data_IF_387125092594
#
_entry.id   IF_387125092594
#
_cell.length_a   1.000
_cell.length_b   1.000
_cell.length_c   1.000
_cell.angle_alpha   90.00
_cell.angle_beta   90.00
_cell.angle_gamma   90.00
#
_symmetry.space_group_name_H-M   'P 1'
#
loop_
_entity.id
_entity.type
_entity.pdbx_description
1 polymer ?
#
# COMPACT_ATOMS: atom_id res chain seq x y z
N UNK A 1 -19.82 -23.06 -16.63
CA UNK A 1 -20.78 -22.43 -15.36
C UNK A 1 -19.90 -22.04 -13.76
N UNK A 2 -19.25 -20.75 -13.94
CA UNK A 2 -18.48 -20.50 -12.58
C UNK A 2 -19.33 -19.94 -11.93
N UNK A 3 -19.17 -20.60 -10.63
CA UNK A 3 -20.35 -20.89 -9.22
C UNK A 3 -19.72 -19.19 -8.57
N UNK A 4 -21.07 -18.40 -8.22
CA UNK A 4 -20.49 -17.30 -7.75
C UNK A 4 -20.16 -17.05 -6.43
N UNK A 5 -18.57 -16.89 -6.63
CA UNK A 5 -18.44 -16.11 -5.50
C UNK A 5 -19.13 -14.68 -5.17
N UNK A 6 -19.69 -14.73 -3.93
CA UNK A 6 -20.29 -13.82 -3.66
C UNK A 6 -19.60 -12.40 -3.53
N UNK A 7 -19.94 -11.44 -3.93
CA UNK A 7 -19.24 -9.82 -4.21
C UNK A 7 -19.19 -9.12 -2.68
N UNK A 8 -19.60 -9.83 -1.46
CA UNK A 8 -19.88 -9.73 -0.37
C UNK A 8 -18.04 -9.18 0.90
N UNK A 9 -18.40 -8.54 1.17
CA UNK A 9 -16.88 -8.40 2.30
C UNK A 9 -17.06 -9.11 3.32
N UNK A 10 -15.85 -9.69 3.71
CA UNK A 10 -15.81 -10.91 5.38
C UNK A 10 -15.62 -9.85 5.80
N UNK A 11 -15.91 -10.49 7.13
CA UNK A 11 -15.67 -9.89 8.50
C UNK A 11 -14.43 -8.93 8.26
N UNK A 12 -12.98 -9.71 8.72
CA UNK A 12 -12.24 -9.51 7.89
C UNK A 12 -11.75 -8.02 7.15
N UNK A 13 -12.20 -8.15 6.53
CA UNK A 13 -12.25 -6.48 5.28
C UNK A 13 -13.08 -5.55 6.82
N UNK A 14 -14.44 -6.21 6.72
CA UNK A 14 -14.78 -5.13 7.32
C UNK A 14 -13.97 -4.30 8.53
N UNK A 15 -13.17 -5.41 9.57
CA UNK A 15 -12.44 -4.99 10.05
C UNK A 15 -10.88 -4.07 9.74
N UNK A 16 -10.68 -4.29 8.97
CA UNK A 16 -9.53 -3.86 8.07
C UNK A 16 -9.50 -2.98 7.83
N UNK A 17 -10.77 -2.25 7.19
CA UNK A 17 -11.28 -1.52 6.71
C UNK A 17 -11.67 -0.01 7.91
N UNK A 18 -11.88 -0.51 8.72
CA UNK A 18 -12.24 0.52 9.87
C UNK A 18 -10.59 0.28 10.68
N UNK A 19 -9.88 -0.65 10.49
CA UNK A 19 -8.83 0.05 10.83
C UNK A 19 -7.81 1.19 10.26
N UNK A 20 -7.78 0.89 8.77
CA UNK A 20 -7.48 2.42 7.78
C UNK A 20 -8.44 3.33 8.19
N UNK A 21 -9.65 3.25 8.19
CA UNK A 21 -10.26 4.37 8.41
C UNK A 21 -9.79 5.53 9.61
N UNK A 22 -9.65 4.07 10.93
CA UNK A 22 -9.18 5.15 11.88
C UNK A 22 -7.89 5.27 11.60
N UNK A 23 -7.10 5.20 11.26
CA UNK A 23 -5.41 5.62 10.64
C UNK A 23 -5.57 6.79 9.79
N UNK A 24 -6.47 6.41 8.69
CA UNK A 24 -6.65 7.70 7.99
C UNK A 24 -8.42 8.55 7.72
N UNK A 25 -8.76 9.17 9.08
CA UNK A 25 -9.93 9.61 8.83
C UNK A 25 -10.18 10.63 8.28
N UNK A 26 -9.54 11.37 7.31
CA UNK A 26 -9.68 11.60 6.79
C UNK A 26 -9.67 11.54 4.74
N UNK A 27 -9.77 10.20 4.46
CA UNK A 27 -9.99 9.77 3.41
C UNK A 27 -11.55 9.13 3.40
N UNK A 28 -12.03 8.78 4.31
CA UNK A 28 -13.29 8.61 4.04
C UNK A 28 -13.47 7.17 3.60
N UNK A 29 -12.90 5.83 3.94
CA UNK A 29 -11.92 4.35 3.68
C UNK A 29 -13.71 3.47 4.08
N UNK A 30 -14.36 3.46 3.34
CA UNK A 30 -15.51 2.16 3.91
C UNK A 30 -15.54 1.31 2.79
N UNK A 31 -16.61 0.27 3.08
CA UNK A 31 -17.06 -1.02 1.97
C UNK A 31 -17.34 -0.67 0.37
N UNK A 32 -18.38 0.78 0.80
CA UNK A 32 -19.08 0.97 -0.82
C UNK A 32 -18.17 2.01 -1.33
N UNK A 33 -17.90 2.52 -0.63
CA UNK A 33 -16.64 4.35 -1.37
C UNK A 33 -15.58 3.23 -1.61
N UNK A 34 -15.09 3.43 -2.92
CA UNK A 34 -13.38 3.17 -2.94
C UNK A 34 -12.33 3.21 -2.20
N UNK A 35 -12.20 4.42 -2.81
CA UNK A 35 -10.64 4.99 -1.95
C UNK A 35 -10.97 6.09 -1.37
N UNK A 36 -12.28 6.27 -1.32
CA UNK A 36 -12.44 7.46 -0.52
C UNK A 36 -12.24 8.75 -1.02
N UNK A 37 -11.98 10.12 -0.76
CA UNK A 37 -11.64 10.96 -0.85
C UNK A 37 -9.98 10.86 -1.43
N UNK A 38 -9.23 9.70 -1.72
CA UNK A 38 -7.91 9.31 -2.55
C UNK A 38 -7.61 8.75 -3.74
N UNK A 39 -8.89 8.91 -4.42
CA UNK A 39 -8.93 8.50 -5.70
C UNK A 39 -9.42 8.95 -6.95
N UNK A 40 -8.88 9.30 -7.92
CA UNK A 40 -8.91 9.21 -9.31
C UNK A 40 -10.52 9.18 -10.06
N UNK A 41 -11.49 8.40 -8.90
CA UNK A 41 -12.70 7.83 -9.63
C UNK A 41 -13.01 7.08 -7.98
N UNK A 42 -13.58 8.42 -7.41
CA UNK A 42 -14.86 8.53 -6.41
C UNK A 42 -15.54 7.29 -5.85
N UNK A 43 -16.02 6.86 -7.39
CA UNK A 43 -17.24 5.84 -7.43
C UNK A 43 -16.56 4.34 -7.93
N UNK A 44 -15.38 4.63 -8.19
CA UNK A 44 -14.70 3.00 -8.30
C UNK A 44 -14.64 2.38 -6.69
N UNK A 45 -15.27 1.12 -6.78
CA UNK A 45 -15.86 0.25 -5.69
C UNK A 45 -14.68 -0.79 -5.54
N UNK A 46 -14.55 -1.00 -4.28
CA UNK A 46 -13.46 -2.08 -4.46
C UNK A 46 -14.55 -3.20 -4.47
N UNK A 47 -13.19 -4.36 -4.61
CA UNK A 47 -13.87 -5.85 -5.58
C UNK A 47 -13.03 -6.86 -4.47
N UNK A 48 -14.20 -7.86 -4.49
CA UNK A 48 -13.37 -8.91 -3.99
C UNK A 48 -13.97 -9.92 -5.08
N UNK A 49 -12.50 -10.65 -5.12
CA UNK A 49 -12.43 -11.56 -6.77
C UNK A 49 -12.61 -11.55 -8.10
N UNK A 50 -12.69 -10.02 -8.36
CA UNK A 50 -13.19 -9.84 -9.56
C UNK A 50 -11.48 -9.04 -10.33
N UNK A 51 -10.56 -9.26 -9.62
CA UNK A 51 -9.25 -8.90 -10.04
C UNK A 51 -8.37 -10.46 -10.00
N UNK A 52 -7.81 -9.92 -11.22
CA UNK A 52 -6.69 -11.44 -11.66
C UNK A 52 -5.16 -11.02 -10.24
N UNK A 53 -5.39 -12.66 -9.87
CA UNK A 53 -4.22 -12.57 -8.66
C UNK A 53 -4.32 -11.69 -7.35
N UNK A 54 -5.95 -11.88 -6.83
CA UNK A 54 -6.26 -11.01 -6.03
C UNK A 54 -6.47 -12.33 -4.93
N UNK A 55 -5.07 -12.00 -4.21
CA UNK A 55 -4.81 -13.01 -3.20
C UNK A 55 -4.91 -12.38 -0.82
N UNK A 56 -5.88 -12.69 -0.72
CA UNK A 56 -6.14 -12.01 0.97
C UNK A 56 -4.78 -13.11 1.45
N UNK A 57 -4.43 -12.27 2.33
CA UNK A 57 -3.43 -12.33 3.12
C UNK A 57 -4.56 -13.52 4.32
N UNK A 58 -3.42 -14.68 4.85
CA UNK A 58 -3.78 -15.91 5.95
C UNK A 58 -3.44 -14.95 6.77
N UNK A 59 -2.66 -14.23 7.00
CA UNK A 59 -1.65 -13.65 8.45
C UNK A 59 -2.70 -12.88 9.07
N UNK A 60 -3.06 -13.03 10.38
CA UNK A 60 -3.82 -12.01 11.02
C UNK A 60 -3.80 -10.87 11.30
N UNK A 61 -2.07 -10.48 11.34
CA UNK A 61 -1.52 -9.60 11.91
C UNK A 61 -0.91 -8.43 10.36
N UNK A 62 -1.42 -9.03 9.21
CA UNK A 62 -0.95 -8.51 8.58
C UNK A 62 -2.13 -8.01 7.22
N UNK A 63 -3.38 -6.69 6.87
CA UNK A 63 -4.56 -6.95 6.30
C UNK A 63 -3.92 -6.30 4.79
N UNK A 64 -4.65 -6.93 4.11
CA UNK A 64 -4.47 -5.82 2.65
C UNK A 64 -5.64 -5.71 2.10
N UNK A 65 -5.99 -4.56 1.74
CA UNK A 65 -7.48 -4.15 1.53
C UNK A 65 -7.84 -4.89 0.03
N UNK A 66 -9.21 -5.32 -0.24
CA UNK A 66 -10.03 -5.44 -1.45
C UNK A 66 -9.23 -4.80 -2.27
N UNK A 67 -8.60 -4.80 -3.87
CA UNK A 67 -8.21 -4.21 -4.86
C UNK A 67 -9.33 -3.20 -5.23
N UNK A 68 -9.32 -2.45 -6.12
CA UNK A 68 -10.42 -1.96 -7.01
C UNK A 68 -10.11 -1.81 -8.23
N UNK A 69 -11.19 -1.87 -9.14
CA UNK A 69 -11.11 -2.61 -10.59
C UNK A 69 -11.70 -0.67 -10.77
N UNK A 70 -10.31 -0.14 -11.83
CA UNK A 70 -10.72 1.10 -12.89
C UNK A 70 -10.80 1.18 -14.00
N UNK A 71 -10.68 -0.26 -15.21
CA UNK A 71 -11.00 -0.39 -16.25
C UNK A 71 -11.31 -1.81 -16.67
N UNK A 72 -11.98 -2.01 -17.61
CA UNK A 72 -12.57 -3.21 -18.48
C UNK A 72 -11.37 -4.78 -18.35
N UNK A 73 -10.04 -4.05 -18.50
CA UNK A 73 -9.00 -5.46 -18.66
C UNK A 73 -8.79 -6.09 -17.44
N UNK A 74 -7.99 -7.17 -17.37
CA UNK A 74 -8.00 -8.61 -16.04
C UNK A 74 -7.09 -7.96 -15.32
N UNK A 75 -5.95 -7.22 -15.83
CA UNK A 75 -5.15 -6.37 -14.86
C UNK A 75 -5.27 -4.84 -14.59
N UNK A 76 -7.10 -4.61 -15.15
CA UNK A 76 -7.33 -2.76 -14.37
C UNK A 76 -7.22 -2.94 -13.03
N UNK A 77 -6.70 -3.62 -12.11
CA UNK A 77 -6.87 -3.72 -10.33
C UNK A 77 -5.77 -3.23 -9.32
N UNK A 78 -5.83 -1.92 -8.83
CA UNK A 78 -4.71 -1.68 -7.74
C UNK A 78 -5.20 -1.88 -6.57
N UNK A 79 -4.00 -2.00 -5.97
CA UNK A 79 -4.19 -2.15 -4.85
C UNK A 79 -4.45 -0.55 -3.85
N UNK A 80 -5.45 -0.96 -2.82
CA UNK A 80 -6.44 0.47 -2.32
C UNK A 80 -5.77 0.43 -0.65
N UNK A 81 -4.64 -0.38 -0.48
CA UNK A 81 -4.49 -0.08 1.34
C UNK A 81 -3.95 -1.21 2.09
N UNK A 82 -3.16 -1.31 3.20
CA UNK A 82 -2.51 -1.93 4.00
C UNK A 82 -2.60 -1.58 5.74
N UNK A 83 -2.80 -2.61 6.61
CA UNK A 83 -2.62 -2.31 7.79
C UNK A 83 -1.92 -3.62 8.21
N UNK A 84 -0.70 -3.46 9.06
CA UNK A 84 0.06 -4.31 9.99
C UNK A 84 -0.34 -4.12 11.30
N UNK A 85 -0.05 -5.10 11.88
CA UNK A 85 0.39 -4.82 13.34
C UNK A 85 2.40 -5.74 13.47
N UNK A 86 3.12 -4.97 13.35
CA UNK A 86 4.38 -5.53 13.56
C UNK A 86 4.77 -5.29 14.63
N UNK A 87 5.37 -6.49 15.22
CA UNK A 87 6.03 -7.37 16.42
C UNK A 87 7.41 -7.84 15.85
N UNK A 88 8.16 -7.80 17.08
CA UNK A 88 9.74 -8.57 16.33
C UNK A 88 9.55 -9.86 16.07
N UNK A 89 8.62 -10.46 16.12
CA UNK A 89 8.31 -11.64 15.63
C UNK A 89 8.01 -11.89 13.78
N UNK A 90 7.43 -10.55 13.63
CA UNK A 90 6.85 -10.55 12.44
C UNK A 90 8.19 -9.73 11.77
N UNK A 91 9.30 -9.41 11.67
CA UNK A 91 10.93 -9.06 11.33
C UNK A 91 11.29 -9.99 10.54
N UNK A 92 11.80 -9.96 9.16
CA UNK A 92 12.28 -10.81 8.11
C UNK A 92 14.09 -10.25 7.69
N UNK A 93 14.56 -10.33 8.66
CA UNK A 93 15.96 -9.83 8.42
C UNK A 93 16.95 -10.22 7.38
N UNK A 94 17.49 -9.73 6.67
CA UNK A 94 18.10 -10.07 5.09
C UNK A 94 17.64 -10.69 4.18
N UNK A 95 16.21 -10.75 4.07
CA UNK A 95 15.67 -11.59 3.16
C UNK A 95 14.95 -10.01 2.57
N UNK A 96 14.91 -10.10 0.91
CA UNK A 96 14.07 -9.21 0.42
C UNK A 96 13.63 -10.04 -1.16
N UNK A 97 12.60 -10.22 -0.70
CA UNK A 97 11.26 -11.00 -1.68
C UNK A 97 11.31 -10.05 -2.99
N UNK A 98 11.39 -10.25 -4.08
CA UNK A 98 10.55 -9.57 -4.98
C UNK A 98 9.02 -9.87 -5.31
N UNK A 99 8.57 -9.06 -5.35
CA UNK A 99 7.14 -9.26 -5.91
C UNK A 99 6.54 -10.33 -7.30
N UNK A 100 5.91 -11.38 -6.90
CA UNK A 100 5.86 -12.14 -8.09
C UNK A 100 5.06 -11.75 -9.29
N UNK A 101 4.29 -10.68 -8.96
CA UNK A 101 3.64 -10.34 -10.13
C UNK A 101 4.21 -8.74 -10.50
N UNK A 102 3.58 -8.26 -11.89
CA UNK A 102 3.32 -6.65 -11.98
C UNK A 102 2.18 -6.07 -11.70
N UNK A 103 2.31 -4.95 -10.85
CA UNK A 103 0.95 -4.29 -10.45
C UNK A 103 0.41 -3.59 -11.28
N UNK A 104 -0.90 -3.26 -11.27
CA UNK A 104 -1.40 -2.28 -12.32
C UNK A 104 -0.43 -0.74 -13.04
N UNK A 105 -0.62 -0.75 -14.06
CA UNK A 105 0.01 0.38 -14.81
C UNK A 105 1.94 0.39 -14.58
N UNK A 106 2.24 -0.97 -14.61
CA UNK A 106 3.99 -1.46 -14.68
C UNK A 106 4.30 -1.44 -16.30
N UNK A 107 3.34 -1.18 -17.09
CA UNK A 107 4.20 -1.01 -18.58
C UNK A 107 3.74 0.33 -18.81
N UNK A 108 3.29 1.28 -17.80
CA UNK A 108 3.04 2.72 -17.95
C UNK A 108 4.43 3.27 -17.57
N UNK A 109 4.80 2.90 -16.07
CA UNK A 109 5.81 3.41 -15.69
C UNK A 109 7.17 2.96 -16.35
N UNK A 110 7.13 1.94 -16.73
CA UNK A 110 8.53 1.25 -17.74
C UNK A 110 8.37 1.90 -18.76
N UNK A 111 7.73 2.74 -19.54
CA UNK A 111 7.51 3.61 -21.08
C UNK A 111 7.67 4.94 -20.62
N UNK A 112 7.28 5.51 -19.50
CA UNK A 112 7.61 6.87 -19.00
C UNK A 112 9.28 6.76 -18.31
N UNK A 113 9.27 5.83 -17.30
CA UNK A 113 11.08 6.26 -17.09
C UNK A 113 11.81 4.74 -17.00
N UNK A 114 12.03 4.38 -18.27
CA UNK A 114 12.62 2.82 -18.35
C UNK A 114 14.07 2.37 -17.48
N UNK A 115 14.53 3.13 -16.97
CA UNK A 115 15.63 2.80 -15.98
C UNK A 115 14.95 3.21 -14.21
N UNK A 116 13.86 3.87 -14.03
CA UNK A 116 13.58 3.84 -12.52
C UNK A 116 12.39 3.52 -12.44
N UNK A 117 12.00 2.11 -12.96
CA UNK A 117 10.63 1.29 -12.14
C UNK A 117 10.92 0.67 -11.02
N UNK A 118 9.74 0.63 -10.14
CA UNK A 118 10.01 0.03 -8.85
C UNK A 118 8.51 -0.51 -8.76
N UNK A 119 8.56 -1.80 -8.49
CA UNK A 119 7.38 -2.42 -7.87
C UNK A 119 7.34 -2.31 -6.34
N UNK A 120 6.98 -0.96 -5.79
CA UNK A 120 6.49 -0.70 -4.57
C UNK A 120 6.06 -1.57 -3.37
N UNK A 121 6.18 -2.00 -2.40
CA UNK A 121 5.51 -2.84 -0.93
C UNK A 121 4.72 -1.93 -0.66
N UNK A 122 3.13 -1.69 -0.22
CA UNK A 122 2.83 -1.16 1.22
C UNK A 122 3.07 -1.43 1.83
N UNK A 123 3.67 -2.60 2.42
CA UNK A 123 4.89 -3.55 3.33
C UNK A 123 5.51 -4.18 3.09
N UNK A 124 6.81 -3.42 3.54
CA UNK A 124 7.76 -4.25 3.38
C UNK A 124 7.91 -5.28 3.89
N UNK A 125 8.62 -6.26 3.32
CA UNK A 125 9.15 -7.82 3.21
C UNK A 125 10.05 -7.22 4.35
N UNK A 126 10.85 -6.39 4.80
CA UNK A 126 11.81 -6.65 6.35
C UNK A 126 10.84 -6.41 7.65
N UNK A 127 9.90 -5.77 7.26
CA UNK A 127 8.10 -6.02 8.09
C UNK A 127 7.32 -6.72 8.11
N UNK A 128 7.29 -8.02 7.52
CA UNK A 128 7.32 -9.52 7.59
C UNK A 128 5.84 -9.31 6.06
N UNK A 129 5.95 -8.40 5.20
CA UNK A 129 5.29 -7.97 4.11
C UNK A 129 5.57 -9.18 3.27
N UNK A 130 3.98 -9.24 2.84
CA UNK A 130 4.22 -10.27 1.79
C UNK A 130 4.15 -10.23 -0.08
N UNK A 131 5.07 -10.89 -0.66
CA UNK A 131 5.35 -10.72 -1.77
C UNK A 131 4.15 -12.08 -2.70
N UNK A 132 3.41 -12.20 -2.26
CA UNK A 132 2.49 -13.10 -3.10
C UNK A 132 1.08 -12.31 -2.79
N UNK A 133 0.82 -11.11 -2.80
CA UNK A 133 -0.27 -10.64 -3.34
C UNK A 133 -0.15 -9.59 -3.95
N UNK A 134 -0.85 -9.25 -4.78
CA UNK A 134 -0.57 -7.78 -5.61
C UNK A 134 -1.59 -6.60 -4.39
N UNK A 135 -2.34 -7.07 -3.81
CA UNK A 135 -2.92 -6.39 -2.71
C UNK A 135 -1.69 -5.11 -1.98
N UNK A 136 -0.37 -6.05 -1.91
CA UNK A 136 0.90 -5.29 -1.34
C UNK A 136 1.55 -4.36 -2.29
N UNK A 137 1.15 -3.93 -3.64
CA UNK A 137 2.15 -4.07 -4.57
C UNK A 137 1.29 -2.52 -5.24
N UNK A 138 2.28 -1.98 -5.93
CA UNK A 138 1.94 -0.62 -6.54
C UNK A 138 3.45 0.19 -7.63
N UNK A 139 2.68 0.38 -8.70
CA UNK A 139 4.10 0.50 -9.55
C UNK A 139 4.35 2.16 -9.49
N UNK A 140 5.47 2.36 -9.02
CA UNK A 140 6.10 3.28 -9.07
C UNK A 140 7.48 3.88 -9.36
N UNK A 141 8.01 4.85 -8.58
CA UNK A 141 9.62 5.18 -9.31
C UNK A 141 10.20 4.27 -7.95
N UNK A 142 11.79 4.06 -8.75
CA UNK A 142 12.88 3.70 -7.82
C UNK A 142 13.63 4.64 -7.48
N UNK A 143 13.73 5.60 -7.46
CA UNK A 143 14.61 6.94 -7.13
C UNK A 143 13.45 8.08 -6.41
N UNK A 144 14.08 8.07 -5.70
CA UNK A 144 13.31 9.23 -4.39
C UNK A 144 11.69 8.37 -3.59
N UNK A 145 10.88 7.79 -4.48
CA UNK A 145 9.94 6.95 -3.74
C UNK A 145 9.99 5.84 -3.00
N UNK A 146 10.67 4.74 -3.74
CA UNK A 146 11.16 3.11 -3.23
C UNK A 146 12.50 3.63 -2.62
N UNK A 147 13.67 4.25 -2.88
CA UNK A 147 14.56 4.91 -1.97
C UNK A 147 15.00 6.47 -2.75
N UNK A 148 14.85 7.11 -1.73
CA UNK A 148 15.67 7.06 -0.47
C UNK A 148 14.13 6.73 0.86
N UNK A 149 12.70 7.39 -0.20
CA UNK A 149 11.98 7.75 1.03
C UNK A 149 10.61 6.95 1.73
N UNK A 150 10.20 5.67 0.88
CA UNK A 150 9.53 4.43 1.79
C UNK A 150 10.99 3.80 2.41
N UNK A 151 11.95 3.42 1.87
CA UNK A 151 13.05 2.65 2.76
C UNK A 151 13.66 3.58 4.42
N UNK A 152 13.56 4.40 4.15
CA UNK A 152 13.94 5.10 5.37
C UNK A 152 12.38 4.97 6.34
N UNK A 153 11.67 5.45 5.93
CA UNK A 153 10.26 5.18 7.06
C UNK A 153 10.22 4.05 6.73
N UNK A 154 10.62 3.08 6.59
CA UNK A 154 10.57 1.58 6.96
C UNK A 154 11.58 1.19 7.89
N UNK A 155 12.80 1.37 7.98
CA UNK A 155 14.16 1.48 8.64
C UNK A 155 13.43 2.27 9.92
N UNK A 156 12.96 3.34 9.94
CA UNK A 156 12.18 3.66 11.47
C UNK A 156 11.28 3.07 12.40
N UNK A 157 10.64 2.34 11.17
CA UNK A 157 9.21 1.32 12.19
C UNK A 157 10.63 0.04 12.19
N UNK A 158 10.83 -0.69 11.53
CA UNK A 158 11.89 -1.41 11.83
C UNK A 158 13.24 -0.94 13.37
N UNK A 159 13.27 0.19 13.29
CA UNK A 159 14.05 0.58 14.44
C UNK A 159 13.09 0.52 15.63
N UNK A 160 12.02 1.17 15.92
CA UNK A 160 11.05 1.24 16.67
C UNK A 160 10.55 -0.11 17.33
N UNK A 161 10.51 -1.14 16.65
CA UNK A 161 9.71 -2.51 16.91
C UNK A 161 11.59 -3.22 17.08
N UNK A 162 12.18 -3.35 16.73
CA UNK A 162 13.55 -3.30 17.69
C UNK A 162 14.34 -2.97 18.95
N UNK A 163 13.54 -1.72 19.00
CA UNK A 163 13.80 -1.33 20.58
C UNK A 163 12.70 -1.85 21.30
N UNK A 164 11.67 -3.29 21.01
CA UNK A 164 10.80 -3.55 21.80
C UNK A 164 9.70 -2.67 21.68
N UNK A 165 8.65 -2.14 20.52
CA UNK A 165 7.61 -1.92 20.35
C UNK A 165 6.87 -2.61 19.77
N UNK A 166 5.72 -2.79 19.84
CA UNK A 166 4.73 -3.04 19.16
C UNK A 166 3.90 -2.24 18.17
N UNK A 167 4.19 -2.04 17.05
CA UNK A 167 3.83 -1.09 15.89
C UNK A 167 2.28 -1.02 14.97
N UNK A 168 1.78 -0.36 15.17
CA UNK A 168 0.39 -0.49 13.96
C UNK A 168 0.78 0.26 12.80
N UNK A 169 0.84 0.01 11.60
CA UNK A 169 1.65 0.81 10.58
C UNK A 169 0.57 0.54 9.57
N UNK A 170 -0.02 1.37 8.94
CA UNK A 170 -1.16 1.88 7.77
C UNK A 170 -0.66 2.74 6.72
N UNK A 171 -0.69 1.85 5.43
CA UNK A 171 -0.10 2.73 3.90
C UNK A 171 -1.15 2.67 3.28
N UNK A 172 -1.55 3.50 2.64
CA UNK A 172 -2.98 4.20 1.38
C UNK A 172 -1.76 4.35 0.24
N UNK A 173 -1.88 4.29 -0.83
CA UNK A 173 -1.94 4.68 -2.48
C UNK A 173 -3.06 5.55 -2.44
N UNK A 174 -2.68 6.84 -2.81
CA UNK A 174 -3.27 7.97 -3.84
C UNK A 174 -3.61 7.65 -5.26
N UNK A 175 -4.59 7.66 -5.79
CA UNK A 175 -4.26 7.55 -7.34
C UNK A 175 -5.01 8.99 -8.13
N UNK A 176 -4.55 9.98 -8.72
CA UNK A 176 -5.68 10.81 -9.91
C UNK A 176 -4.02 11.57 -10.66
N UNK A 177 -3.41 11.87 -9.51
CA UNK A 177 -1.87 13.03 -10.36
C UNK A 177 -1.27 12.29 -11.07
N UNK A 178 -1.08 10.84 -11.08
CA UNK A 178 0.02 10.25 -12.14
C UNK A 178 0.09 10.22 -13.45
N UNK A 179 -1.11 10.58 -14.10
CA UNK A 179 -1.22 10.11 -15.59
C UNK A 179 -1.48 8.90 -16.21
N UNK A 180 -2.21 8.27 -15.12
CA UNK A 180 -2.03 6.77 -15.39
C UNK A 180 -3.20 6.41 -14.00
N UNK A 181 -3.89 5.52 -13.95
CA UNK A 181 -5.06 5.07 -13.22
C UNK A 181 -4.60 3.63 -12.39
N UNK A 182 -4.00 2.75 -13.46
CA UNK A 182 -2.74 2.17 -12.08
C UNK A 182 -1.63 2.27 -11.20
N UNK A 183 -1.33 4.18 -11.29
CA UNK A 183 0.00 4.53 -10.95
C UNK A 183 -0.55 5.35 -9.52
N UNK A 184 -0.34 4.88 -8.67
CA UNK A 184 -0.03 5.88 -7.82
C UNK A 184 0.42 7.47 -7.77
N UNK A 185 -0.15 8.45 -7.38
CA UNK A 185 0.48 9.66 -7.41
C UNK A 185 1.04 9.92 -6.12
N UNK A 186 0.75 9.34 -5.31
CA UNK A 186 1.22 9.96 -3.50
C UNK A 186 0.76 8.31 -2.88
N UNK A 187 2.01 8.01 -2.01
CA UNK A 187 2.10 7.27 -0.74
C UNK A 187 2.12 7.53 0.35
N UNK A 188 0.34 7.21 0.86
CA UNK A 188 0.30 8.01 2.51
C UNK A 188 0.64 7.06 3.46
N UNK A 189 1.74 7.20 4.39
CA UNK A 189 2.24 6.21 5.49
C UNK A 189 1.87 7.02 6.74
N UNK A 190 1.34 5.78 7.55
CA UNK A 190 1.15 6.18 9.36
C UNK A 190 1.40 4.92 10.24
N UNK A 191 2.15 5.04 11.45
CA UNK A 191 2.65 4.57 12.30
C UNK A 191 2.69 5.11 13.64
N UNK A 192 2.72 4.06 14.72
CA UNK A 192 2.14 4.04 15.95
C UNK A 192 2.56 3.32 16.41
N UNK A 193 3.63 3.43 17.81
CA UNK A 193 4.32 2.14 18.06
C UNK A 193 3.76 2.05 19.88
N UNK A 194 4.07 1.36 20.80
CA UNK A 194 3.72 0.84 21.94
C UNK A 194 3.97 1.81 22.63
N UNK A 195 5.35 2.37 22.70
CA UNK A 195 6.41 3.55 23.70
C UNK A 195 5.85 4.42 23.03
N UNK A 196 5.48 5.30 22.01
CA UNK A 196 5.43 6.08 21.30
C UNK A 196 5.70 7.08 20.71
N UNK A 197 6.55 5.75 19.76
CA UNK A 197 6.84 5.77 18.32
C UNK A 197 5.63 6.42 17.31
N UNK A 198 6.00 7.14 16.34
CA UNK A 198 4.89 8.03 15.42
C UNK A 198 5.49 8.06 14.34
N UNK A 199 4.57 8.28 12.97
CA UNK A 199 4.88 8.59 11.45
C UNK A 199 3.77 8.81 11.21
N UNK A 200 3.95 10.15 10.20
CA UNK A 200 2.99 10.54 9.54
C UNK A 200 2.94 11.01 8.14
N UNK A 201 3.56 10.35 7.05
CA UNK A 201 4.29 10.80 6.02
C UNK A 201 3.62 10.80 4.52
N UNK A 202 3.99 11.60 3.91
CA UNK A 202 3.11 11.41 2.06
C UNK A 202 4.56 11.31 1.91
N UNK A 203 4.90 10.14 0.93
CA UNK A 203 5.80 10.20 -0.17
C UNK A 203 5.25 10.34 -1.84
N UNK A 204 5.72 10.98 -2.50
CA UNK A 204 5.35 10.96 -3.97
C UNK A 204 5.84 10.19 -4.63
N UNK A 205 5.24 9.93 -5.66
CA UNK A 205 5.54 8.95 -6.63
C UNK A 205 5.57 9.21 -7.46
N UNK A 206 6.64 10.16 -8.50
CA UNK A 206 6.94 10.90 -9.41
C UNK A 206 8.02 10.12 -10.51
N UNK A 207 8.08 10.09 -11.54
CA UNK A 207 9.66 9.89 -12.61
C UNK A 207 10.37 10.45 -12.45
N UNK A 208 10.50 11.79 -11.60
CA UNK A 208 11.84 12.49 -11.84
C UNK A 208 12.33 12.87 -10.39
N UNK A 209 13.60 13.02 -9.93
CA UNK A 209 14.73 13.04 -8.52
C UNK A 209 14.15 14.42 -7.83
N UNK A 210 13.38 14.87 -7.39
CA UNK A 210 13.55 16.10 -6.60
C UNK A 210 13.40 15.73 -5.50
N UNK A 211 14.68 14.47 -4.32
CA UNK A 211 14.67 14.08 -3.19
C UNK A 211 14.40 15.35 -2.14
N UNK A 212 14.53 16.36 -2.54
CA UNK A 212 13.90 17.36 -1.25
C UNK A 212 12.43 17.43 -1.33
N UNK A 213 11.49 17.45 -2.16
CA UNK A 213 10.27 17.48 -2.23
C UNK A 213 9.61 16.27 -2.17
N UNK A 214 9.94 14.81 -2.13
CA UNK A 214 9.42 13.74 -2.81
C UNK A 214 8.53 13.33 -1.15
N UNK A 215 9.39 13.47 -0.55
CA UNK A 215 8.97 13.01 1.05
C UNK A 215 8.75 14.29 2.15
N UNK A 216 7.14 14.81 2.88
CA UNK A 216 6.45 15.17 3.39
C UNK A 216 6.33 14.65 5.26
N UNK A 217 6.52 14.89 5.92
CA UNK A 217 6.33 13.75 7.22
C UNK A 217 5.33 15.19 8.56
N UNK A 218 5.04 14.63 9.06
CA UNK A 218 4.00 15.56 10.39
C UNK A 218 4.54 15.09 11.56
N UNK A 219 5.15 15.92 12.28
CA UNK A 219 5.18 15.47 13.81
C UNK A 219 5.62 14.94 13.73
N UNK A 220 7.63 15.03 13.93
CA UNK A 220 8.73 13.67 14.17
C UNK A 220 9.38 15.24 16.01
N UNK A 221 8.72 14.82 17.01
CA UNK A 221 9.54 15.12 18.06
C UNK A 221 10.91 14.05 18.58
#
# INVERSE_FOLDING_TARGET
>A
MATGATDSFAPVDTAGLEDLQVIFPELGIDNDQGFGGSGANHSAKRTRNACARDFPSLDPDFYYAPMSKFGPGEEDCRATGAVAWITEESLREGLRLDPKWDPAGWDHVKTVSPNNQARLHLIANVLGGHNHTLRNFVSGYQLDANSVHMWDLEEDVLNAVKSGQSVTYGVVPVYGDSGHPGVPSDILIRARGSEGFRLDCNVRNFPRGDVRAGMSCKGGD
#
